data_IF_025867091843
#
_entry.id   IF_025867091843
#
_cell.length_a   1.000
_cell.length_b   1.000
_cell.length_c   1.000
_cell.angle_alpha   90.00
_cell.angle_beta   90.00
_cell.angle_gamma   90.00
#
_symmetry.space_group_name_H-M   'P 1'
#
loop_
_entity.id
_entity.type
_entity.pdbx_description
1 polymer ?
#
# COMPACT_ATOMS: atom_id res chain seq x y z
N UNK A 1 1.46 19.35 21.06
CA UNK A 1 1.89 19.22 19.87
C UNK A 1 1.73 18.31 19.40
N UNK A 2 1.56 18.41 18.11
CA UNK A 2 0.55 17.23 17.41
C UNK A 2 1.81 16.05 16.46
N UNK A 3 2.11 15.32 16.58
CA UNK A 3 3.25 14.31 15.80
C UNK A 3 2.36 14.22 14.84
N UNK A 4 3.32 14.00 13.30
CA UNK A 4 2.79 12.96 11.84
C UNK A 4 3.60 12.16 11.77
N UNK A 5 3.36 10.96 12.33
CA UNK A 5 4.16 9.51 12.17
C UNK A 5 4.17 9.14 11.27
N UNK A 6 3.54 9.69 9.92
CA UNK A 6 3.68 8.41 9.20
C UNK A 6 3.03 9.40 7.85
N UNK A 7 3.33 9.78 6.14
CA UNK A 7 3.14 10.61 5.25
C UNK A 7 1.82 9.96 5.29
N UNK A 8 1.30 11.24 4.48
CA UNK A 8 -0.27 11.10 3.68
C UNK A 8 0.24 9.87 2.95
N UNK A 9 0.84 9.79 2.03
CA UNK A 9 1.26 8.80 0.52
C UNK A 9 0.78 7.11 1.30
N UNK A 10 1.26 7.38 2.76
CA UNK A 10 0.94 5.88 3.26
C UNK A 10 -0.55 5.33 3.35
N UNK A 11 -0.97 6.16 3.45
CA UNK A 11 -2.69 6.16 3.49
C UNK A 11 -3.50 6.91 2.54
N UNK A 12 -3.06 6.53 1.23
CA UNK A 12 -3.66 7.21 0.26
C UNK A 12 -5.52 7.38 -0.24
N UNK A 13 -5.80 5.99 0.27
CA UNK A 13 -7.42 5.94 0.18
C UNK A 13 -7.90 6.86 1.40
N UNK A 14 -7.42 6.73 2.57
CA UNK A 14 -8.09 7.63 3.46
C UNK A 14 -7.86 9.07 3.22
N UNK A 15 -6.72 9.27 2.85
CA UNK A 15 -7.05 10.66 2.49
C UNK A 15 -7.55 11.30 1.37
N UNK A 16 -7.52 10.43 0.14
CA UNK A 16 -8.33 10.76 -1.02
C UNK A 16 -9.58 10.64 -0.77
N UNK A 17 -10.30 10.00 0.09
CA UNK A 17 -11.86 9.85 0.38
C UNK A 17 -11.86 10.78 1.42
N UNK A 18 -10.98 11.64 2.35
CA UNK A 18 -11.11 12.65 3.18
C UNK A 18 -11.34 14.27 2.40
N UNK A 19 -10.55 14.11 1.35
CA UNK A 19 -10.71 15.61 0.48
C UNK A 19 -11.68 15.12 -0.57
N UNK A 20 -12.88 14.38 -0.36
CA UNK A 20 -13.57 14.03 -1.42
C UNK A 20 -13.33 13.70 -2.60
N UNK A 21 -12.31 13.18 -2.91
CA UNK A 21 -11.93 12.02 -3.78
C UNK A 21 -12.70 10.69 -4.03
N UNK A 22 -12.94 9.75 -4.67
CA UNK A 22 -12.96 8.72 -4.97
C UNK A 22 -11.66 7.79 -4.57
N UNK A 23 -11.41 6.66 -4.25
CA UNK A 23 -10.14 6.11 -3.86
C UNK A 23 -10.60 4.79 -4.54
N UNK A 24 -9.97 4.95 -5.83
CA UNK A 24 -10.31 3.65 -7.31
C UNK A 24 -8.59 3.11 -7.62
N UNK A 25 -8.41 1.86 -7.43
CA UNK A 25 -7.53 1.84 -7.85
C UNK A 25 -6.67 0.74 -7.02
N UNK A 26 -5.82 0.07 -7.34
CA UNK A 26 -4.69 -0.95 -6.30
C UNK A 26 -3.25 0.47 -5.54
N UNK A 27 -3.35 -0.31 -4.20
CA UNK A 27 -2.50 0.76 -3.66
C UNK A 27 -1.47 1.86 -4.32
N UNK A 28 -0.51 0.89 -4.87
CA UNK A 28 0.17 1.99 -6.04
C UNK A 28 -0.16 2.79 -7.13
N UNK A 29 -1.35 2.50 -7.42
CA UNK A 29 -2.17 3.37 -8.44
C UNK A 29 -2.55 4.75 -7.58
N UNK A 30 -2.84 4.61 -6.40
CA UNK A 30 -3.75 5.55 -4.84
C UNK A 30 -2.40 6.46 -4.94
N UNK A 31 -1.17 6.16 -5.30
CA UNK A 31 0.21 6.96 -5.09
C UNK A 31 -0.03 7.83 -5.82
N UNK A 32 -0.33 7.27 -7.21
CA UNK A 32 -0.03 8.86 -8.21
C UNK A 32 -1.47 9.30 -8.45
N UNK A 33 -2.26 9.17 -8.11
CA UNK A 33 -3.87 10.09 -8.00
C UNK A 33 -4.29 10.69 -6.86
N UNK A 34 -3.25 10.23 -5.86
CA UNK A 34 -3.03 11.65 -4.44
C UNK A 34 -2.03 12.60 -4.99
N UNK A 35 -0.46 12.26 -5.58
CA UNK A 35 0.14 13.18 -6.06
C UNK A 35 -0.60 14.24 -7.08
N UNK A 36 -2.00 13.74 -8.07
CA UNK A 36 -2.09 14.44 -9.27
C UNK A 36 -3.25 15.64 -8.74
N UNK A 37 -4.11 14.55 -7.46
CA UNK A 37 -5.14 15.69 -6.64
C UNK A 37 -4.65 16.65 -5.83
N UNK A 38 -3.65 16.68 -5.37
CA UNK A 38 -2.57 17.30 -4.22
C UNK A 38 -1.47 18.22 -4.75
N UNK A 39 -0.79 17.81 -5.92
CA UNK A 39 0.00 18.58 -7.09
C UNK A 39 1.36 18.56 -5.83
N UNK A 40 1.30 17.57 -5.24
CA UNK A 40 2.45 17.44 -4.05
C UNK A 40 3.28 15.83 -4.63
N UNK A 41 4.71 15.91 -4.88
CA UNK A 41 5.28 14.91 -5.51
C UNK A 41 5.31 13.77 -4.58
N UNK A 42 5.31 12.37 -5.48
CA UNK A 42 4.99 10.75 -4.20
C UNK A 42 6.39 10.57 -3.69
N UNK A 43 7.01 10.87 -2.70
CA UNK A 43 8.50 10.27 -2.34
C UNK A 43 8.50 8.79 -3.02
N UNK A 44 10.38 9.13 -4.03
CA UNK A 44 10.44 8.75 -4.57
C UNK A 44 10.40 7.10 -4.45
N UNK A 45 10.35 6.36 -3.37
CA UNK A 45 11.02 5.10 -2.91
C UNK A 45 9.60 4.52 -2.46
N UNK A 46 8.09 5.04 -2.49
CA UNK A 46 6.91 4.71 -2.72
C UNK A 46 6.71 5.22 -4.50
N UNK A 47 6.99 5.94 -5.25
CA UNK A 47 6.55 5.92 -6.38
C UNK A 47 7.55 4.71 -7.13
N UNK A 48 8.74 4.02 -6.96
CA UNK A 48 9.26 3.34 -7.58
C UNK A 48 8.45 1.70 -7.32
N UNK A 49 7.57 1.45 -6.37
CA UNK A 49 6.81 0.20 -5.80
C UNK A 49 6.05 -0.18 -6.99
N UNK A 50 5.46 0.84 -8.00
CA UNK A 50 4.77 0.32 -9.26
C UNK A 50 5.63 -0.52 -9.73
N UNK A 51 6.97 -0.15 -10.03
CA UNK A 51 7.78 -1.56 -10.93
C UNK A 51 8.41 -2.45 -10.58
N UNK A 52 8.12 -2.80 -9.00
CA UNK A 52 8.75 -3.80 -8.14
C UNK A 52 7.35 -5.31 -8.65
N UNK A 53 8.06 -6.07 -8.70
CA UNK A 53 7.03 -7.49 -8.38
C UNK A 53 6.26 -7.71 -7.29
N UNK A 54 5.59 -8.17 -6.83
CA UNK A 54 4.16 -8.69 -5.84
C UNK A 54 5.43 -9.96 -5.41
N UNK A 55 6.10 -10.05 -4.51
CA UNK A 55 7.02 -11.02 -3.53
C UNK A 55 5.97 -11.82 -2.82
N UNK A 56 4.69 -11.74 -2.60
CA UNK A 56 3.81 -12.06 -1.45
C UNK A 56 2.06 -12.35 -2.48
N UNK A 57 2.63 -13.81 -2.58
CA UNK A 57 1.53 -14.05 -3.30
C UNK A 57 0.31 -14.94 -2.29
N UNK A 58 1.26 -15.57 -1.28
CA UNK A 58 0.81 -16.40 -0.47
C UNK A 58 -0.56 -15.96 0.15
N UNK A 59 -1.50 -16.75 0.63
CA UNK A 59 -3.00 -16.45 1.53
C UNK A 59 -2.92 -17.99 1.63
N UNK A 60 -3.42 -18.33 3.01
CA UNK A 60 -3.51 -19.62 3.46
C UNK A 60 -4.53 -19.59 4.45
N UNK A 61 -5.32 -20.49 4.96
CA UNK A 61 -6.42 -20.81 5.70
C UNK A 61 -6.27 -20.65 6.85
N UNK A 62 -6.37 -21.01 8.19
CA UNK A 62 -5.93 -21.41 9.37
C UNK A 62 -5.72 -22.74 9.64
N UNK A 63 -6.29 -23.45 8.92
CA UNK A 63 -6.26 -25.24 9.06
C UNK A 63 -5.04 -25.18 8.19
N UNK A 64 -4.61 -24.67 6.80
CA UNK A 64 -3.41 -25.27 6.27
C UNK A 64 -2.25 -24.33 6.98
N UNK A 65 -2.20 -23.45 8.04
CA UNK A 65 -0.93 -23.22 8.16
C UNK A 65 0.02 -24.06 8.64
N UNK A 66 -0.34 -25.24 10.24
CA UNK A 66 1.05 -25.88 10.19
C UNK A 66 1.49 -26.62 9.43
N UNK A 67 0.57 -26.93 8.20
CA UNK A 67 1.60 -27.70 6.49
C UNK A 67 2.06 -26.63 6.30
N UNK A 68 1.72 -25.26 5.99
CA UNK A 68 2.65 -24.05 5.47
C UNK A 68 4.06 -24.33 5.83
N UNK A 69 3.76 -24.08 7.50
CA UNK A 69 5.05 -23.94 8.23
C UNK A 69 6.01 -25.23 8.04
N UNK A 70 5.44 -26.08 8.00
CA UNK A 70 6.33 -27.54 8.02
C UNK A 70 6.88 -27.74 6.21
N UNK A 71 6.28 -27.08 5.53
CA UNK A 71 7.17 -26.81 3.94
C UNK A 71 8.14 -26.11 3.78
N UNK A 72 8.08 -24.58 4.43
CA UNK A 72 9.28 -23.78 4.99
C UNK A 72 10.49 -24.38 5.36
N UNK A 73 10.79 -25.41 6.28
CA UNK A 73 11.19 -25.99 7.14
C UNK A 73 11.71 -27.57 6.54
N UNK A 74 11.73 -27.51 5.12
CA UNK A 74 12.24 -28.73 4.31
C UNK A 74 13.38 -28.16 3.30
#
# INVERSE_FOLDING_TARGET
MFVSTASPFKFCDSVLAAIGETAEGTGTELIDRLQYVTGRPAPWRLAALREKENRFDLCRTKEEMPQTVRDFLR
#
